data_IF_348324179748
#
_entry.id   IF_348324179748
#
_cell.length_a   1.000
_cell.length_b   1.000
_cell.length_c   1.000
_cell.angle_alpha   90.00
_cell.angle_beta   90.00
_cell.angle_gamma   90.00
#
_symmetry.space_group_name_H-M   'P 1'
#
loop_
_entity.id
_entity.type
_entity.pdbx_description
1 polymer ?
#
# COMPACT_ATOMS: atom_id res chain seq x y z
N UNK A 1 -23.18 21.54 8.31
CA UNK A 1 -22.83 20.58 7.53
C UNK A 1 -23.69 19.64 7.10
N UNK A 2 -23.68 20.23 5.22
CA UNK A 2 -24.31 19.84 4.21
C UNK A 2 -24.52 18.77 3.90
N UNK A 3 -25.72 17.97 3.80
CA UNK A 3 -25.50 16.55 3.57
C UNK A 3 -25.80 16.57 2.22
N UNK A 4 -24.78 15.60 1.71
CA UNK A 4 -23.99 15.30 0.03
C UNK A 4 -25.17 15.01 -0.47
N UNK A 5 -26.21 15.87 -1.36
CA UNK A 5 -27.58 14.95 -1.89
C UNK A 5 -26.78 14.36 -3.31
N UNK A 6 -26.93 12.75 -2.76
CA UNK A 6 -26.46 11.51 -3.67
C UNK A 6 -27.78 11.60 -4.51
N UNK A 7 -27.61 11.78 -5.89
CA UNK A 7 -28.21 11.46 -6.85
C UNK A 7 -28.48 9.88 -7.48
N UNK A 8 -27.02 9.13 -7.07
CA UNK A 8 -26.60 7.92 -7.36
C UNK A 8 -27.80 7.07 -7.31
N UNK A 9 -28.22 5.83 -8.16
CA UNK A 9 -29.31 5.44 -7.77
C UNK A 9 -28.74 4.48 -6.34
N UNK A 10 -29.31 3.80 -6.08
CA UNK A 10 -29.07 3.13 -4.58
C UNK A 10 -28.42 2.11 -4.27
N UNK A 11 -28.74 1.42 -5.40
CA UNK A 11 -27.55 -0.17 -5.87
C UNK A 11 -26.07 0.06 -5.77
N UNK A 12 -26.10 1.55 -6.57
CA UNK A 12 -24.96 1.65 -6.90
C UNK A 12 -24.17 2.14 -5.34
N UNK A 13 -24.74 2.82 -4.58
CA UNK A 13 -23.90 3.43 -3.01
C UNK A 13 -24.08 1.99 -2.40
N UNK A 14 -25.19 0.87 -1.81
CA UNK A 14 -24.79 -0.09 -1.34
C UNK A 14 -23.80 -1.14 -2.09
N UNK A 15 -22.98 -0.75 -3.24
CA UNK A 15 -21.97 -1.62 -3.98
C UNK A 15 -20.62 -0.74 -4.03
N UNK A 16 -20.77 0.20 -3.62
CA UNK A 16 -19.44 1.02 -3.40
C UNK A 16 -19.23 1.17 -1.78
N UNK A 17 -20.34 1.05 -0.88
CA UNK A 17 -20.52 0.48 0.43
C UNK A 17 -19.92 -0.68 1.12
N UNK A 18 -20.13 -1.90 -0.02
CA UNK A 18 -19.76 -3.06 0.19
C UNK A 18 -18.30 -3.19 -0.03
N UNK A 19 -18.22 -3.12 -1.43
CA UNK A 19 -16.65 -2.92 -1.57
C UNK A 19 -16.01 -2.00 -0.48
N UNK A 20 -15.90 -0.64 -0.03
CA UNK A 20 -14.97 -0.14 0.89
C UNK A 20 -15.26 -0.62 2.14
N UNK A 21 -15.91 -1.32 2.66
CA UNK A 21 -16.26 -2.43 3.89
C UNK A 21 -15.01 -3.15 3.91
N UNK A 22 -15.26 -3.79 2.48
CA UNK A 22 -14.43 -5.24 1.91
C UNK A 22 -13.20 -4.64 2.30
N UNK A 23 -12.80 -3.87 1.43
CA UNK A 23 -11.22 -3.23 1.32
C UNK A 23 -10.80 -2.85 2.88
N UNK A 24 -11.75 -2.54 3.72
CA UNK A 24 -10.99 -1.91 5.31
C UNK A 24 -10.99 -3.38 6.26
N UNK A 25 -11.68 -4.46 6.18
CA UNK A 25 -11.86 -5.68 6.25
C UNK A 25 -10.73 -6.48 6.45
N UNK A 26 -9.85 -6.23 4.61
CA UNK A 26 -8.59 -6.78 4.38
C UNK A 26 -7.88 -6.17 5.58
N UNK A 27 -7.93 -4.77 5.51
CA UNK A 27 -6.83 -4.13 6.32
C UNK A 27 -5.93 -4.61 7.29
N UNK A 28 -6.87 -5.22 8.70
CA UNK A 28 -5.73 -5.66 9.74
C UNK A 28 -5.37 -7.14 9.19
N UNK A 29 -5.54 -7.92 8.39
CA UNK A 29 -5.16 -8.71 7.80
C UNK A 29 -3.45 -8.49 7.07
N UNK A 30 -4.04 -7.21 5.99
CA UNK A 30 -2.44 -6.98 5.68
C UNK A 30 -1.59 -5.98 5.89
N UNK A 31 -2.32 -5.39 7.55
CA UNK A 31 -1.65 -4.34 7.68
C UNK A 31 -0.48 -4.94 9.00
N UNK A 32 0.25 -6.16 9.43
CA UNK A 32 1.36 -6.79 9.75
C UNK A 32 2.20 -7.08 8.51
N UNK A 33 1.88 -6.89 7.59
CA UNK A 33 2.79 -6.83 6.48
C UNK A 33 3.51 -5.65 6.37
N UNK A 34 4.52 -5.44 6.08
CA UNK A 34 5.46 -4.03 6.05
C UNK A 34 5.61 -4.08 5.21
N UNK A 35 4.69 -3.46 4.33
CA UNK A 35 4.78 -2.14 2.73
C UNK A 35 4.02 -1.33 3.07
N UNK A 36 3.74 -0.66 1.87
CA UNK A 36 2.83 -0.28 0.72
C UNK A 36 1.42 -0.70 0.64
N UNK A 37 0.83 -1.71 1.29
CA UNK A 37 -0.19 -2.95 1.16
C UNK A 37 -1.40 -2.28 2.29
N UNK A 38 -1.53 -1.87 3.06
CA UNK A 38 -2.67 -1.86 4.07
C UNK A 38 -2.76 -0.23 4.08
N UNK A 39 -1.65 0.93 4.04
CA UNK A 39 -2.04 2.37 4.11
C UNK A 39 -3.00 2.73 2.92
N UNK A 40 -2.55 2.35 1.65
CA UNK A 40 -3.23 2.68 0.31
C UNK A 40 -4.43 1.63 0.27
N UNK A 41 -4.31 0.85 0.59
CA UNK A 41 -5.94 -0.01 0.92
C UNK A 41 -6.96 0.60 1.40
N UNK A 42 -6.39 1.27 2.52
CA UNK A 42 -7.58 1.57 3.86
C UNK A 42 -7.67 3.41 3.24
N UNK A 43 -6.93 3.58 2.40
CA UNK A 43 -7.12 4.78 1.81
C UNK A 43 -8.44 4.53 0.55
N UNK A 44 -7.98 3.37 -0.10
CA UNK A 44 -8.69 3.36 -1.00
C UNK A 44 -9.75 2.53 -0.94
N UNK A 45 -10.43 1.88 0.30
CA UNK A 45 -11.65 1.60 0.91
C UNK A 45 -12.74 2.65 1.56
N UNK A 46 -11.53 3.56 2.47
CA UNK A 46 -12.22 4.84 3.03
C UNK A 46 -12.88 5.74 1.62
N UNK A 47 -11.86 5.54 0.28
CA UNK A 47 -12.64 7.05 -0.54
C UNK A 47 -13.57 6.49 -1.06
N UNK A 48 -13.76 5.11 -1.57
CA UNK A 48 -14.99 4.69 -1.91
C UNK A 48 -16.16 4.68 -0.92
N UNK A 49 -16.35 4.79 0.31
CA UNK A 49 -16.67 5.31 1.28
C UNK A 49 -17.22 6.78 1.18
N UNK A 50 -16.02 7.92 0.79
CA UNK A 50 -16.33 8.95 1.00
C UNK A 50 -16.89 9.38 -0.36
N UNK A 51 -17.53 8.81 -0.99
CA UNK A 51 -18.12 9.09 -2.31
C UNK A 51 -19.47 9.25 -1.58
N UNK A 52 -20.15 8.79 -0.79
CA UNK A 52 -21.40 8.09 0.00
C UNK A 52 -21.25 8.83 0.66
N UNK A 53 -20.24 9.01 1.96
CA UNK A 53 -20.21 9.49 3.11
C UNK A 53 -19.14 10.60 4.32
N UNK A 54 -19.31 11.80 4.64
CA UNK A 54 -18.88 12.57 4.55
C UNK A 54 -17.44 12.32 6.02
N UNK A 55 -18.04 11.19 6.54
CA UNK A 55 -17.18 10.42 7.53
C UNK A 55 -16.21 10.25 7.29
N UNK A 56 -15.94 9.64 5.94
CA UNK A 56 -14.96 9.11 5.69
C UNK A 56 -14.09 9.88 4.94
N UNK A 57 -14.40 10.75 4.53
CA UNK A 57 -13.63 11.96 4.00
C UNK A 57 -12.74 12.78 4.89
N UNK A 58 -13.27 12.67 6.30
CA UNK A 58 -12.58 12.96 7.45
C UNK A 58 -11.60 11.89 7.86
N UNK A 59 -11.90 10.82 7.90
CA UNK A 59 -11.22 10.03 8.39
C UNK A 59 -9.60 9.74 7.12
N UNK A 60 -10.13 10.08 5.74
CA UNK A 60 -8.82 10.13 4.76
C UNK A 60 -8.15 11.13 5.25
N UNK A 61 -8.15 12.54 5.76
CA UNK A 61 -7.80 13.60 5.89
C UNK A 61 -7.10 13.71 7.26
N UNK A 62 -7.67 12.68 8.27
CA UNK A 62 -7.06 12.26 9.51
C UNK A 62 -5.96 11.19 9.14
N UNK A 63 -5.73 10.46 8.40
CA UNK A 63 -4.77 9.63 8.05
C UNK A 63 -3.83 10.12 7.58
N UNK A 64 -4.13 11.14 6.39
CA UNK A 64 -3.22 12.08 5.75
C UNK A 64 -2.39 12.57 6.83
N UNK A 65 -2.89 13.36 7.56
CA UNK A 65 -1.98 14.15 8.41
C UNK A 65 -1.22 13.57 9.78
N UNK A 66 -1.51 12.16 9.91
CA UNK A 66 -0.75 11.20 10.98
C UNK A 66 0.43 10.70 10.08
N UNK A 67 0.09 10.18 8.63
CA UNK A 67 0.95 9.68 7.66
C UNK A 67 2.25 9.75 7.83
N UNK A 68 2.68 10.65 7.65
CA UNK A 68 4.08 11.63 7.94
C UNK A 68 4.96 10.90 9.16
N UNK A 69 4.40 10.73 10.26
CA UNK A 69 4.89 10.36 11.75
C UNK A 69 5.01 8.96 11.33
N UNK A 70 4.50 8.34 10.64
CA UNK A 70 4.41 6.43 10.66
C UNK A 70 5.13 6.62 9.40
N UNK A 71 5.91 7.04 8.34
CA UNK A 71 6.72 6.90 7.35
C UNK A 71 8.32 6.67 7.94
N UNK A 72 7.72 8.38 8.69
CA UNK A 72 9.66 8.15 9.73
C UNK A 72 10.32 7.55 10.61
N UNK A 73 9.00 6.74 11.40
CA UNK A 73 9.15 5.62 12.30
C UNK A 73 9.66 4.18 11.61
N UNK A 74 9.12 4.08 10.35
CA UNK A 74 9.21 2.42 9.40
C UNK A 74 10.50 2.84 8.95
N UNK A 75 10.55 3.78 8.22
CA UNK A 75 11.81 4.09 7.19
C UNK A 75 12.43 5.49 7.50
N UNK A 76 13.34 4.73 9.06
CA UNK A 76 14.51 6.18 9.45
C UNK A 76 15.92 6.00 8.16
N UNK A 77 16.24 7.71 7.86
CA UNK A 77 17.12 7.92 7.16
C UNK A 77 18.31 7.33 7.28
N UNK A 78 19.10 6.06 7.88
CA UNK A 78 20.08 5.78 7.99
C UNK A 78 20.38 4.45 7.20
N UNK A 79 21.30 4.63 6.48
CA UNK A 79 21.82 4.08 5.12
C UNK A 79 21.49 2.18 5.56
N UNK A 80 22.42 1.96 6.37
CA UNK A 80 22.20 0.50 6.88
C UNK A 80 20.82 0.15 7.05
N UNK A 81 20.37 0.56 7.68
CA UNK A 81 18.53 0.40 7.79
C UNK A 81 17.82 -0.17 5.95
N UNK A 82 18.57 0.80 4.97
CA UNK A 82 17.48 0.84 4.08
C UNK A 82 18.27 -0.27 3.62
N UNK A 83 19.36 -0.79 3.59
CA UNK A 83 20.20 -1.58 3.03
C UNK A 83 19.69 -3.19 3.82
N UNK A 84 19.41 -2.98 5.04
CA UNK A 84 18.28 -4.31 5.69
C UNK A 84 17.01 -3.97 5.03
N UNK A 85 15.93 -3.37 4.60
CA UNK A 85 15.05 -3.68 4.21
C UNK A 85 15.54 -3.88 2.76
N UNK A 86 16.23 -3.22 1.94
CA UNK A 86 16.44 -4.18 0.34
C UNK A 86 16.99 -5.33 0.39
N UNK A 87 17.91 -6.18 1.59
CA UNK A 87 17.99 -7.83 1.82
C UNK A 87 16.90 -8.18 2.09
N UNK A 88 15.92 -7.85 3.01
CA UNK A 88 14.44 -8.23 3.62
C UNK A 88 13.69 -8.50 2.66
N UNK A 89 13.35 -7.42 1.41
CA UNK A 89 12.31 -7.59 0.15
C UNK A 89 13.24 -8.41 -0.78
N UNK A 90 14.51 -8.29 -1.20
CA UNK A 90 15.11 -9.88 -1.74
C UNK A 90 15.19 -11.13 -1.20
N UNK A 91 14.83 -11.52 -0.10
CA UNK A 91 14.87 -12.67 0.97
C UNK A 91 13.37 -12.95 0.46
N UNK A 92 12.11 -12.04 0.90
CA UNK A 92 10.90 -12.18 0.64
C UNK A 92 10.46 -12.43 -0.78
N UNK A 93 11.34 -11.84 -1.82
CA UNK A 93 10.75 -12.27 -3.47
C UNK A 93 11.33 -13.50 -3.67
N UNK A 94 12.28 -14.11 -2.85
CA UNK A 94 13.09 -15.31 -3.66
C UNK A 94 12.01 -16.62 -2.48
N UNK A 95 11.52 -16.15 -1.65
CA UNK A 95 10.96 -17.24 -0.77
C UNK A 95 9.66 -16.99 -1.77
N UNK A 96 9.08 -15.48 -2.20
CA UNK A 96 7.59 -16.02 -2.92
C UNK A 96 7.56 -16.99 -3.82
N UNK A 97 8.74 -16.76 -4.54
CA UNK A 97 9.08 -17.68 -5.61
C UNK A 97 9.11 -18.99 -5.79
N UNK A 98 9.63 -19.34 -4.47
CA UNK A 98 10.30 -20.55 -3.80
C UNK A 98 8.82 -21.46 -3.35
N UNK A 99 7.78 -20.66 -2.91
CA UNK A 99 6.63 -21.31 -2.38
C UNK A 99 5.70 -21.31 -3.51
N UNK A 100 5.80 -20.64 -4.35
CA UNK A 100 4.81 -20.49 -5.87
C UNK A 100 5.51 -21.89 -6.24
N UNK A 101 6.65 -22.03 -6.68
CA UNK A 101 7.15 -23.65 -7.34
C UNK A 101 7.46 -25.11 -6.14
N UNK A 102 7.08 -24.86 -5.32
CA UNK A 102 6.66 -26.14 -4.14
C UNK A 102 5.13 -26.25 -3.85
N UNK A 103 4.22 -25.49 -4.24
CA UNK A 103 2.85 -25.63 -3.61
C UNK A 103 2.20 -26.03 -4.77
N UNK A 104 1.23 -27.35 -4.91
CA UNK A 104 0.21 -27.46 -5.60
C UNK A 104 -1.43 -26.78 -5.29
N UNK A 105 -1.03 -26.03 -3.89
CA UNK A 105 -2.22 -25.50 -3.09
C UNK A 105 -2.66 -24.43 -3.64
N UNK A 106 -3.92 -23.87 -4.26
CA UNK A 106 -4.46 -22.64 -4.33
C UNK A 106 -4.10 -21.88 -2.95
N UNK A 107 -4.39 -21.89 -2.16
CA UNK A 107 -3.97 -21.03 -0.64
C UNK A 107 -2.91 -21.06 -0.61
N UNK A 108 -2.04 -21.68 -0.69
CA UNK A 108 -0.73 -21.09 -0.75
C UNK A 108 -0.23 -20.46 -1.82
N UNK A 109 -0.57 -20.34 -3.16
CA UNK A 109 -0.29 -19.50 -4.20
C UNK A 109 -0.89 -18.19 -4.11
N UNK A 110 -1.54 -17.73 -3.44
CA UNK A 110 -2.36 -16.29 -2.86
C UNK A 110 -1.70 -16.10 -2.04
N UNK A 111 -0.70 -16.87 -1.01
CA UNK A 111 -0.41 -16.34 0.15
C UNK A 111 1.01 -15.98 -0.85
N UNK A 112 1.65 -16.49 -1.96
CA UNK A 112 2.80 -16.27 -2.51
C UNK A 112 2.87 -14.89 -3.26
N UNK A 113 1.71 -14.36 -3.70
CA UNK A 113 1.61 -13.22 -4.41
C UNK A 113 1.42 -12.13 -3.30
N UNK A 114 0.61 -12.72 -2.24
CA UNK A 114 0.53 -11.30 -1.36
C UNK A 114 2.35 -11.31 -1.02
N UNK A 115 3.24 -12.07 -0.91
CA UNK A 115 4.40 -11.98 -0.33
C UNK A 115 5.45 -11.51 -1.80
N UNK A 116 5.13 -11.18 -2.84
CA UNK A 116 5.82 -11.13 -3.84
C UNK A 116 5.71 -9.18 -4.14
N UNK A 117 4.03 -9.09 -4.21
CA UNK A 117 3.41 -7.88 -3.39
C UNK A 117 3.93 -6.72 -2.46
N UNK A 118 4.59 -7.47 -1.55
CA UNK A 118 5.11 -6.75 -0.48
C UNK A 118 6.44 -6.88 -0.74
N UNK A 119 7.13 -7.73 -0.97
CA UNK A 119 8.06 -7.02 -1.46
C UNK A 119 8.94 -5.99 -2.55
N UNK A 120 7.94 -6.01 -3.80
CA UNK A 120 7.82 -5.36 -4.55
C UNK A 120 7.74 -3.67 -4.04
N UNK A 121 6.56 -3.71 -3.10
CA UNK A 121 6.20 -2.50 -2.73
C UNK A 121 7.13 -2.27 -1.71
N UNK A 122 8.34 -2.46 -1.25
CA UNK A 122 9.13 -2.36 -0.30
C UNK A 122 9.99 -1.92 -1.12
N UNK A 123 10.78 -2.35 -2.25
CA UNK A 123 11.22 -1.98 -3.36
C UNK A 123 10.86 -0.68 -3.89
N UNK A 124 9.73 -0.29 -3.96
CA UNK A 124 8.69 0.83 -3.95
C UNK A 124 8.97 1.93 -3.41
N UNK A 125 8.71 2.01 -2.78
CA UNK A 125 8.45 2.67 -1.28
C UNK A 125 10.16 3.13 -0.85
N UNK A 126 11.27 2.38 -1.03
CA UNK A 126 12.57 2.78 -1.19
C UNK A 126 12.98 3.74 -2.46
N UNK A 127 12.17 4.43 -2.94
CA UNK A 127 12.49 5.72 -4.10
C UNK A 127 13.10 6.48 -3.78
N UNK A 128 13.91 6.89 -2.62
CA UNK A 128 14.91 8.03 -2.66
C UNK A 128 15.83 7.58 -2.92
N UNK A 129 16.12 6.22 -3.14
CA UNK A 129 17.60 5.89 -3.74
C UNK A 129 17.76 6.22 -5.34
N UNK A 130 16.41 5.79 -5.98
CA UNK A 130 16.06 6.18 -7.25
C UNK A 130 16.74 7.57 -7.41
N UNK A 131 16.47 8.95 -6.74
CA UNK A 131 16.26 9.86 -6.78
C UNK A 131 17.94 10.07 -7.41
N UNK A 132 18.93 9.47 -6.99
CA UNK A 132 20.39 9.18 -6.86
C UNK A 132 20.39 9.31 -8.39
N UNK A 133 20.15 7.97 -8.98
CA UNK A 133 20.25 7.50 -10.42
C UNK A 133 19.46 8.66 -11.37
N UNK A 134 18.37 9.26 -11.47
CA UNK A 134 18.18 10.76 -11.36
C UNK A 134 18.59 11.37 -11.77
N UNK A 135 19.02 12.10 -10.74
CA UNK A 135 19.92 13.10 -10.85
C UNK A 135 21.57 12.85 -11.53
N UNK A 136 21.68 11.61 -11.70
CA UNK A 136 22.97 10.82 -12.51
C UNK A 136 22.59 10.89 -13.83
N UNK A 137 21.62 10.43 -14.16
CA UNK A 137 21.16 10.45 -15.65
C UNK A 137 20.81 12.04 -16.03
N UNK A 138 20.28 13.20 -15.27
CA UNK A 138 20.06 14.18 -15.77
C UNK A 138 21.69 14.86 -16.02
N UNK A 139 22.55 14.06 -15.31
CA UNK A 139 23.65 14.90 -15.39
C UNK A 139 24.55 14.57 -16.84
N UNK A 140 24.12 13.48 -17.22
CA UNK A 140 24.54 12.48 -18.24
C UNK A 140 23.61 13.03 -19.58
N UNK A 141 22.51 13.34 -19.77
CA UNK A 141 21.77 13.92 -21.07
C UNK A 141 21.94 15.12 -20.79
N UNK A 142 22.65 16.01 -20.28
CA UNK A 142 23.02 17.85 -20.58
C UNK A 142 24.41 17.78 -20.67
N UNK A 143 24.92 17.11 -21.55
CA UNK A 143 26.02 17.06 -22.57
C UNK A 143 25.77 16.70 -24.01
#
# INVERSE_FOLDING_TARGET
MAMKKNRNPLWKVVLMDVAGVCCLLIVPFLGPVPGPGGIPLLLAGLGLLAANHDWADNAIQYVGKHSSSMREIMFPNKPTVKLAWDFGALLLAVLSVWLNSTSQNLLLDGVSIGIMTTATGIFVMNRKRLDWLARAFKRLGKR
#
